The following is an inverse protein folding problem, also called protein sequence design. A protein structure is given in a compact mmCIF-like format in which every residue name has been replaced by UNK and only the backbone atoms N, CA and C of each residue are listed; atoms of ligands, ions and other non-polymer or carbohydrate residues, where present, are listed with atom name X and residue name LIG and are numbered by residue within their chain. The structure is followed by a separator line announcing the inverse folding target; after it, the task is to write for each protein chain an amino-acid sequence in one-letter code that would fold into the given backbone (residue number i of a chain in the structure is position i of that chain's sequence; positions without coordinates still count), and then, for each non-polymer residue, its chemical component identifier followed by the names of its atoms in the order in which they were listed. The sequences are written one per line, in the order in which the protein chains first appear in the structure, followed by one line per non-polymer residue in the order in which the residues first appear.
data_IF_216739853066
#
_entry.id   IF_216739853066
#
_cell.length_a   1.000
_cell.length_b   1.000
_cell.length_c   1.000
_cell.angle_alpha   90.00
_cell.angle_beta   90.00
_cell.angle_gamma   90.00
#
_symmetry.space_group_name_H-M   'P 1'
#
loop_
_entity.id
_entity.type
_entity.pdbx_description
1 polymer ?
#
# COMPACT_ATOMS: atom_id res chain seq x y z
N UNK A 1 7.32 -22.76 -32.99
CA UNK A 1 6.40 -22.09 -32.77
C UNK A 1 6.16 -20.77 -31.91
N UNK A 2 5.77 -19.53 -31.73
CA UNK A 2 6.02 -18.86 -30.82
C UNK A 2 4.66 -19.02 -29.64
N UNK A 3 4.95 -19.06 -28.92
CA UNK A 3 4.33 -18.94 -27.76
C UNK A 3 4.25 -17.71 -28.46
N UNK A 4 3.26 -16.82 -28.47
CA UNK A 4 2.90 -15.49 -28.45
C UNK A 4 2.94 -15.16 -27.09
N UNK A 5 3.23 -15.56 -26.22
CA UNK A 5 3.11 -14.99 -24.96
C UNK A 5 1.67 -14.22 -24.95
N UNK A 6 1.15 -14.71 -25.50
CA UNK A 6 0.32 -13.81 -25.78
C UNK A 6 -0.51 -13.76 -25.04
N UNK A 7 -0.44 -12.39 -24.40
CA UNK A 7 -0.37 -11.87 -22.79
C UNK A 7 -1.18 -12.64 -21.89
N UNK A 8 -0.39 -13.59 -21.30
CA UNK A 8 -0.46 -13.96 -20.03
C UNK A 8 -0.64 -12.88 -18.97
N UNK A 9 -1.63 -12.01 -18.78
CA UNK A 9 -1.61 -10.80 -18.25
C UNK A 9 -1.84 -12.16 -16.68
N UNK A 10 -1.06 -13.16 -16.27
CA UNK A 10 -0.93 -14.16 -15.13
C UNK A 10 0.03 -13.25 -14.64
N UNK A 11 -0.73 -12.76 -13.47
CA UNK A 11 0.35 -11.65 -12.56
C UNK A 11 1.05 -12.96 -11.69
N UNK A 12 2.38 -12.46 -11.96
CA UNK A 12 4.01 -12.85 -12.13
C UNK A 12 3.65 -13.70 -10.75
N UNK A 13 3.56 -15.39 -10.76
CA UNK A 13 3.37 -16.14 -9.84
C UNK A 13 4.37 -16.07 -8.70
N UNK A 14 3.74 -15.45 -7.44
CA UNK A 14 4.93 -15.35 -6.03
C UNK A 14 5.62 -16.76 -6.34
N UNK A 15 7.11 -16.56 -6.01
CA UNK A 15 7.50 -18.39 -6.10
C UNK A 15 7.48 -18.29 -4.85
N UNK A 16 7.53 -19.76 -4.29
CA UNK A 16 7.53 -20.00 -2.69
C UNK A 16 8.81 -19.27 -2.17
N UNK A 17 9.59 -19.01 -2.33
CA UNK A 17 10.70 -18.30 -1.70
C UNK A 17 9.77 -16.55 -1.00
N UNK A 18 9.39 -16.46 -2.00
CA UNK A 18 8.67 -14.66 -2.01
C UNK A 18 7.21 -14.93 -0.91
N UNK A 19 6.75 -16.60 -1.05
CA UNK A 19 5.34 -16.38 -0.42
C UNK A 19 6.22 -16.83 1.24
N UNK A 20 6.97 -17.46 1.18
CA UNK A 20 8.17 -17.30 2.83
C UNK A 20 8.39 -16.53 2.83
N UNK A 21 9.23 -15.58 2.51
CA UNK A 21 9.32 -14.18 2.88
C UNK A 21 8.34 -13.30 3.04
N UNK A 22 6.91 -13.71 2.34
CA UNK A 22 6.18 -12.31 3.32
C UNK A 22 5.48 -12.77 4.39
N UNK A 23 5.40 -13.91 4.52
CA UNK A 23 4.61 -14.68 5.06
C UNK A 23 5.31 -14.72 6.97
N UNK A 24 7.10 -14.32 6.63
CA UNK A 24 8.00 -14.25 7.28
C UNK A 24 7.81 -12.88 7.53
N UNK A 25 7.52 -11.77 7.25
CA UNK A 25 7.96 -10.58 7.35
C UNK A 25 6.23 -9.85 8.17
N UNK A 26 5.27 -10.55 7.94
CA UNK A 26 3.86 -10.66 8.73
C UNK A 26 4.37 -11.37 9.96
N UNK A 27 4.50 -12.15 9.94
CA UNK A 27 4.81 -12.57 11.22
C UNK A 27 5.74 -12.40 12.47
N UNK A 28 7.06 -11.38 11.93
CA UNK A 28 7.94 -10.60 12.75
C UNK A 28 7.19 -9.50 12.74
N UNK A 29 6.27 -8.47 11.73
CA UNK A 29 5.37 -7.41 12.10
C UNK A 29 4.58 -7.51 13.51
N UNK A 30 3.80 -8.18 13.18
CA UNK A 30 2.76 -9.38 14.56
C UNK A 30 3.50 -9.32 15.89
N UNK A 31 4.39 -9.26 15.85
CA UNK A 31 5.55 -10.32 16.89
C UNK A 31 6.09 -8.87 17.58
N UNK A 32 6.52 -7.76 16.88
CA UNK A 32 6.72 -6.53 16.94
C UNK A 32 8.28 -6.79 17.15
N UNK A 33 8.87 -7.21 16.34
CA UNK A 33 10.51 -7.61 15.92
C UNK A 33 10.42 -7.22 14.94
N UNK A 34 10.09 -6.18 14.61
CA UNK A 34 10.90 -5.22 13.11
C UNK A 34 11.16 -4.03 13.27
N UNK A 35 10.53 -4.00 15.28
CA UNK A 35 11.46 -2.52 15.62
C UNK A 35 10.56 -1.59 15.06
N UNK A 36 11.64 -0.42 14.39
CA UNK A 36 10.90 0.93 13.50
C UNK A 36 10.30 0.82 12.46
N UNK A 37 10.26 -0.18 11.94
CA UNK A 37 9.54 -0.55 10.55
C UNK A 37 7.79 -0.87 11.23
N UNK A 38 7.74 -1.10 12.33
CA UNK A 38 6.02 -1.07 12.78
C UNK A 38 6.02 0.44 12.56
N UNK A 39 6.31 1.30 12.20
CA UNK A 39 5.64 2.61 12.81
C UNK A 39 5.54 3.15 10.92
N UNK A 40 5.85 2.00 9.95
CA UNK A 40 5.35 2.88 8.84
C UNK A 40 5.01 1.50 8.13
N UNK A 41 4.70 0.05 8.21
CA UNK A 41 4.43 -0.50 8.11
C UNK A 41 3.40 -1.57 8.61
N UNK A 42 2.06 -1.35 7.86
CA UNK A 42 1.28 -2.20 8.54
C UNK A 42 1.06 -3.96 7.82
N UNK A 43 0.00 -4.81 8.49
CA UNK A 43 -0.81 -5.72 7.55
C UNK A 43 -1.88 -5.42 7.39
N UNK A 44 -1.85 -5.30 6.68
CA UNK A 44 -3.55 -5.52 5.65
C UNK A 44 -3.82 -6.55 5.43
N UNK A 45 -5.10 -7.05 5.61
CA UNK A 45 -6.29 -8.76 5.14
C UNK A 45 -6.87 -8.01 4.08
N UNK A 46 -7.41 -8.79 2.98
CA UNK A 46 -8.31 -8.33 2.38
C UNK A 46 -8.68 -9.54 1.16
N UNK A 47 -9.85 -9.85 1.34
CA UNK A 47 -10.89 -10.66 0.55
C UNK A 47 -10.68 -10.43 -0.88
N UNK A 48 -9.93 -11.86 -1.38
CA UNK A 48 -10.36 -11.83 -2.78
C UNK A 48 -11.46 -11.65 -3.67
N UNK A 49 -11.47 -10.77 -4.34
CA UNK A 49 -12.61 -10.35 -5.50
C UNK A 49 -13.00 -11.53 -6.03
N UNK A 50 -12.15 -12.63 -6.46
CA UNK A 50 -12.18 -13.50 -7.77
C UNK A 50 -12.70 -15.07 -6.74
N UNK A 51 -11.60 -14.89 -6.09
CA UNK A 51 -11.35 -16.38 -4.92
C UNK A 51 -11.91 -16.28 -3.93
N UNK A 52 -12.55 -15.24 -3.01
CA UNK A 52 -12.89 -15.32 -1.50
C UNK A 52 -12.04 -15.53 -0.61
N UNK A 53 -10.83 -15.85 -0.82
CA UNK A 53 -9.69 -15.74 -0.15
C UNK A 53 -9.66 -14.86 0.48
N UNK A 54 -9.36 -14.80 1.89
CA UNK A 54 -8.44 -13.65 2.34
C UNK A 54 -6.62 -13.49 1.88
N UNK A 55 -6.52 -12.80 1.79
CA UNK A 55 -4.69 -12.94 1.33
C UNK A 55 -4.05 -11.39 2.45
N UNK A 56 -2.92 -11.85 2.83
CA UNK A 56 -2.48 -10.96 3.93
C UNK A 56 -1.00 -10.41 3.84
N UNK A 57 -0.92 -9.13 3.83
CA UNK A 57 0.66 -8.48 3.12
C UNK A 57 0.47 -7.75 3.73
N UNK A 58 2.28 -7.07 4.11
CA UNK A 58 2.92 -6.21 5.08
C UNK A 58 2.18 -4.63 3.66
N UNK A 59 1.67 -3.72 4.27
CA UNK A 59 2.42 -2.44 3.52
C UNK A 59 2.53 -1.23 4.05
N UNK A 60 3.17 -0.41 2.93
CA UNK A 60 2.95 1.10 3.90
C UNK A 60 2.01 2.09 3.73
N UNK A 61 1.96 2.32 5.29
CA UNK A 61 1.41 3.56 6.06
C UNK A 61 1.58 4.62 6.68
N UNK A 62 0.93 6.06 6.56
CA UNK A 62 0.66 7.13 7.08
C UNK A 62 0.32 7.32 7.99
N UNK A 63 -0.12 7.68 9.39
CA UNK A 63 -1.01 8.43 10.37
C UNK A 63 -1.62 10.18 9.50
N UNK A 64 -2.59 10.20 9.45
CA UNK A 64 -3.28 11.54 9.21
C UNK A 64 -4.38 11.71 10.21
N UNK A 65 -3.98 12.47 11.30
CA UNK A 65 -5.00 12.28 12.58
C UNK A 65 -5.32 10.58 12.61
N UNK A 66 -6.73 10.60 12.87
CA UNK A 66 -7.59 8.81 12.97
C UNK A 66 -7.29 8.71 11.59
N UNK A 67 -7.03 9.37 10.56
CA UNK A 67 -6.59 8.71 8.78
C UNK A 67 -5.69 7.75 9.16
N UNK A 68 -5.92 6.39 8.55
CA UNK A 68 -4.55 5.82 8.15
C UNK A 68 -4.37 5.85 6.31
N UNK A 69 -3.51 6.50 5.94
CA UNK A 69 -2.97 6.43 4.92
C UNK A 69 -2.08 5.24 4.03
N UNK A 70 -2.55 4.58 2.92
CA UNK A 70 -1.69 3.96 1.75
C UNK A 70 -1.34 4.79 0.84
N UNK A 71 -0.51 4.08 -0.23
CA UNK A 71 -0.59 3.97 -0.93
C UNK A 71 -0.34 2.92 -1.97
N UNK A 72 -0.39 2.86 -3.48
CA UNK A 72 0.20 1.97 -4.21
C UNK A 72 -0.27 2.71 -5.95
N UNK A 73 0.22 2.09 -6.92
CA UNK A 73 0.14 2.75 -8.09
C UNK A 73 -0.69 2.19 -8.69
N UNK A 74 -1.45 1.41 -8.27
CA UNK A 74 -3.17 0.95 -8.60
C UNK A 74 -3.66 -0.58 -9.35
N UNK A 75 -1.76 -1.28 -9.10
CA UNK A 75 -1.77 -2.58 -9.45
C UNK A 75 -1.86 -3.85 -8.13
N UNK A 76 -1.90 -3.49 -7.62
CA UNK A 76 -1.75 -4.61 -6.54
C UNK A 76 -3.30 -4.92 -6.23
N UNK A 77 -3.04 -6.22 -6.03
CA UNK A 77 -4.76 -7.14 -5.55
C UNK A 77 -4.82 -6.44 -4.38
N UNK A 78 -4.60 -6.37 -3.87
CA UNK A 78 -4.80 -5.58 -2.04
C UNK A 78 -6.05 -3.98 -2.77
N UNK A 79 -5.20 -3.38 -3.62
CA UNK A 79 -5.98 -2.37 -3.82
C UNK A 79 -7.23 -2.36 -4.64
N UNK A 80 -6.91 -3.38 -5.37
CA UNK A 80 -7.96 -3.85 -6.31
C UNK A 80 -9.09 -4.66 -5.10
N UNK A 81 -8.86 -5.22 -4.57
CA UNK A 81 -10.03 -5.99 -3.33
C UNK A 81 -10.45 -4.99 -2.44
N UNK A 82 -9.60 -3.72 -1.80
CA UNK A 82 -10.42 -2.90 -1.34
C UNK A 82 -11.31 -2.28 -1.93
N UNK A 83 -11.10 -1.21 -3.41
CA UNK A 83 -11.61 -1.19 -3.82
C UNK A 83 -13.30 -1.66 -3.90
N UNK A 84 -12.61 -2.92 -4.30
CA UNK A 84 -14.24 -3.80 -4.38
C UNK A 84 -14.97 -4.25 -3.31
N UNK A 85 -14.27 -3.97 -2.21
CA UNK A 85 -15.12 -4.99 -0.79
C UNK A 85 -15.37 -3.11 -0.17
N UNK A 86 -15.00 -2.77 -0.33
CA UNK A 86 -14.83 -0.98 0.69
C UNK A 86 -14.05 -1.23 1.90
N UNK A 87 -13.67 -2.42 2.35
CA UNK A 87 -13.37 -2.54 3.52
C UNK A 87 -11.70 -3.53 3.60
N UNK A 88 -10.95 -3.54 4.56
CA UNK A 88 -9.94 -4.21 5.10
C UNK A 88 -9.53 -4.68 6.31
N UNK A 89 -9.18 -5.81 6.26
CA UNK A 89 -8.49 -5.57 8.14
C UNK A 89 -6.99 -5.43 8.46
N UNK A 90 -7.12 -4.52 8.90
CA UNK A 90 -5.51 -3.57 9.08
C UNK A 90 -4.84 -4.03 10.43
N UNK A 91 -3.80 -4.20 10.39
CA UNK A 91 -2.96 -5.20 12.22
C UNK A 91 -2.03 -3.73 11.85
N UNK A 92 -1.96 -2.97 12.48
CA UNK A 92 -0.82 -1.67 13.03
C UNK A 92 -0.46 -1.97 14.80
N UNK A 93 0.57 -2.05 14.76
CA UNK A 93 1.62 -2.20 16.31
C UNK A 93 0.65 -3.27 17.23
N UNK A 94 0.15 -4.81 16.53
CA UNK A 94 -0.48 -5.60 17.08
C UNK A 94 -1.97 -5.43 17.13
N UNK A 95 -2.41 -4.44 16.62
CA UNK A 95 -3.92 -3.97 16.94
C UNK A 95 -4.41 -4.46 15.70
N UNK A 96 -5.41 -5.39 15.79
CA UNK A 96 -6.21 -5.87 14.61
C UNK A 96 -7.52 -5.16 14.58
N UNK A 97 -7.64 -4.33 13.58
CA UNK A 97 -9.55 -3.95 13.66
C UNK A 97 -9.91 -4.10 11.71
N UNK A 98 -11.22 -3.76 11.67
CA UNK A 98 -11.80 -3.55 10.59
C UNK A 98 -11.37 -1.82 10.69
N UNK A 99 -11.44 -1.72 9.01
CA UNK A 99 -11.37 -0.43 8.39
C UNK A 99 -12.38 -0.22 7.15
N UNK A 100 -12.83 1.26 6.84
CA UNK A 100 -13.52 1.39 5.67
C UNK A 100 -12.12 2.05 4.89
N UNK A 101 -12.39 1.91 3.46
CA UNK A 101 -11.29 2.28 3.04
C UNK A 101 -12.41 3.02 1.12
N UNK A 102 -11.34 4.26 1.68
CA UNK A 102 -11.91 5.23 0.01
C UNK A 102 -10.82 5.66 -0.59
N UNK A 103 -11.12 5.75 -1.76
CA UNK A 103 -10.11 5.88 -2.80
C UNK A 103 -10.45 7.57 -2.90
N UNK A 104 -8.96 8.14 -2.63
CA UNK A 104 -8.82 9.78 -2.47
C UNK A 104 -8.96 10.33 -4.04
N UNK A 105 -9.65 11.08 -4.55
CA UNK A 105 -10.16 11.41 -6.07
C UNK A 105 -9.70 12.77 -5.85
N UNK A 106 -9.98 13.81 -5.08
CA UNK A 106 -10.28 14.90 -4.54
C UNK A 106 -8.45 15.08 -5.09
N UNK A 107 -8.09 16.09 -5.90
CA UNK A 107 -6.50 16.69 -6.13
C UNK A 107 -6.13 17.42 -5.57
N UNK A 108 -6.83 18.35 -4.63
CA UNK A 108 -6.28 19.34 -3.44
C UNK A 108 -5.66 18.07 -2.26
N UNK A 109 -6.64 16.94 -1.93
CA UNK A 109 -6.12 15.54 -0.88
C UNK A 109 -5.18 15.09 -1.64
N UNK A 110 -5.12 15.09 -2.57
CA UNK A 110 -3.88 13.55 -3.46
C UNK A 110 -2.68 14.88 -3.50
N UNK A 111 -2.77 15.59 -3.62
CA UNK A 111 -1.44 16.99 -3.20
C UNK A 111 -1.10 16.80 -2.28
N UNK A 112 -1.94 17.19 -1.00
CA UNK A 112 -2.09 17.58 0.50
C UNK A 112 -0.96 16.63 1.20
N UNK A 113 -1.68 15.43 0.47
CA UNK A 113 -1.13 13.90 1.18
C UNK A 113 0.58 13.87 -0.03
N UNK A 114 0.48 14.28 -0.65
CA UNK A 114 1.82 13.71 -1.24
C UNK A 114 3.09 14.70 -0.45
N UNK A 115 2.14 16.24 -0.33
CA UNK A 115 3.25 16.86 0.16
C UNK A 115 3.47 16.12 1.58
N UNK A 116 2.80 16.09 2.56
CA UNK A 116 2.82 15.55 3.61
C UNK A 116 3.74 14.36 3.93
N UNK A 117 3.89 13.63 2.88
CA UNK A 117 5.32 12.77 2.72
C UNK A 117 6.54 13.19 2.28
N UNK A 118 6.51 14.49 1.73
CA UNK A 118 7.67 14.75 1.88
C UNK A 118 8.04 15.62 2.27
N UNK A 119 7.00 16.18 3.28
CA UNK A 119 7.95 17.48 4.38
C UNK A 119 8.24 16.53 5.50
N UNK A 120 7.72 15.83 5.74
CA UNK A 120 7.67 14.72 7.02
C UNK A 120 8.83 14.31 7.07
N UNK A 121 8.75 12.94 6.44
CA UNK A 121 10.31 12.23 6.08
C UNK A 121 10.91 12.17 4.45
N UNK A 122 11.82 12.97 3.84
CA UNK A 122 12.20 13.81 2.94
C UNK A 122 12.52 12.12 2.58
N UNK A 123 13.58 11.48 3.33
CA UNK A 123 14.22 10.01 3.05
C UNK A 123 13.38 9.20 2.49
N UNK A 124 12.19 8.88 3.23
CA UNK A 124 11.17 7.88 3.11
C UNK A 124 10.32 7.98 1.74
N UNK A 125 9.93 9.58 1.45
CA UNK A 125 9.63 10.17 0.12
C UNK A 125 10.66 9.91 -0.66
N UNK A 126 11.64 10.15 -0.53
CA UNK A 126 12.73 9.35 -2.23
C UNK A 126 12.88 8.27 -2.11
N UNK A 127 12.97 7.00 -1.61
CA UNK A 127 12.59 5.98 -1.38
C UNK A 127 11.47 4.96 -2.00
N UNK A 128 10.22 6.02 -1.36
CA UNK A 128 8.86 5.48 -2.00
C UNK A 128 8.73 6.26 -3.50
N UNK A 129 9.13 7.40 -3.80
CA UNK A 129 8.11 7.77 -5.05
C UNK A 129 9.76 7.62 -6.10
N UNK A 130 10.97 7.60 -5.50
CA UNK A 130 12.49 7.91 -6.41
C UNK A 130 12.72 8.59 -7.20
N UNK A 131 12.35 10.28 -6.54
CA UNK A 131 12.45 10.85 -6.91
C UNK A 131 13.29 12.12 -5.47
N UNK A 132 14.01 13.02 -6.24
CA UNK A 132 14.63 13.74 -4.67
C UNK A 132 13.43 14.54 -4.56
N UNK A 133 13.21 14.95 -2.89
CA UNK A 133 12.73 15.91 -2.36
C UNK A 133 12.34 17.03 -2.48
N UNK A 134 13.37 17.50 -2.65
CA UNK A 134 13.97 18.62 -3.72
C UNK A 134 13.41 19.08 -5.72
N UNK A 135 12.82 17.95 -5.58
CA UNK A 135 12.78 17.97 -7.25
C UNK A 135 11.74 19.01 -7.85
N UNK A 136 11.56 19.42 -9.17
CA UNK A 136 10.96 20.81 -9.40
C UNK A 136 9.32 20.33 -9.06
N UNK A 137 8.53 20.88 -9.44
CA UNK A 137 6.94 20.98 -9.49
C UNK A 137 6.42 19.68 -10.83
N UNK A 138 7.04 20.25 -11.22
CA UNK A 138 6.25 19.41 -12.87
C UNK A 138 7.09 17.88 -12.59
N UNK A 139 8.12 17.80 -12.08
CA UNK A 139 8.43 17.12 -12.04
C UNK A 139 7.88 15.43 -11.08
N UNK A 140 7.68 16.94 -9.83
CA UNK A 140 6.74 15.96 -8.50
C UNK A 140 5.53 15.38 -9.32
N UNK A 141 4.44 16.25 -10.01
CA UNK A 141 2.92 16.40 -10.49
C UNK A 141 3.14 14.99 -11.53
N UNK A 142 4.31 15.02 -11.80
CA UNK A 142 4.44 14.08 -12.67
C UNK A 142 4.69 12.77 -12.17
N UNK A 143 4.87 12.49 -10.78
CA UNK A 143 4.81 11.41 -10.11
C UNK A 143 4.21 11.12 -9.65
N UNK A 144 3.38 12.35 -8.85
CA UNK A 144 1.96 12.24 -8.31
C UNK A 144 0.72 11.53 -9.02
N UNK A 145 0.74 11.73 -10.14
CA UNK A 145 0.04 11.42 -11.40
C UNK A 145 -0.29 10.02 -11.36
N UNK A 146 1.00 8.74 -11.02
CA UNK A 146 1.00 7.79 -11.02
C UNK A 146 0.84 6.70 -9.81
N UNK A 147 0.35 7.44 -9.08
CA UNK A 147 0.54 7.04 -7.35
C UNK A 147 -1.07 7.07 -6.98
N UNK A 148 -1.39 6.13 -6.83
CA UNK A 148 -2.84 6.49 -5.81
C UNK A 148 -2.98 6.04 -4.20
N UNK A 149 -4.00 6.76 -4.03
CA UNK A 149 -3.76 6.69 -2.33
C UNK A 149 -5.24 6.09 -2.10
N UNK A 150 -5.60 5.86 -0.94
CA UNK A 150 -6.89 4.82 0.02
C UNK A 150 -6.38 5.47 1.44
N UNK A 151 -7.18 6.00 1.92
CA UNK A 151 -7.10 6.74 3.52
C UNK A 151 -8.03 5.39 4.05
N UNK A 152 -8.07 5.11 5.17
CA UNK A 152 -8.68 4.03 5.93
C UNK A 152 -9.13 4.71 7.04
N UNK A 153 -10.38 4.39 7.64
CA UNK A 153 -11.28 4.90 8.66
C UNK A 153 -11.34 3.50 9.94
N UNK A 154 -10.55 3.34 11.02
CA UNK A 154 -11.84 2.53 11.57
C UNK A 154 -13.12 2.32 12.00
N UNK A 155 -13.47 1.34 11.85
CA UNK A 155 -14.71 1.14 11.84
C UNK A 155 -15.78 0.79 13.23
#
# INVERSE_FOLDING_TARGET
MVETGAGTNTPPQVNRFQKFGLSMQVFMLRRGWMGKASDFLLVITTKGRRTGRNATIPISYKMDGEEIITLNPGNSNWFKNVLAAGSAILEIKGRKFEAVGRLVTDEKERRSIFEKYRTDDPKIFERLFRIPAVSPEEELLRVLSKWKFIKFTKR
#
